data_IF_601462206215
#
_entry.id   IF_601462206215
#
_cell.length_a   1.000
_cell.length_b   1.000
_cell.length_c   1.000
_cell.angle_alpha   90.00
_cell.angle_beta   90.00
_cell.angle_gamma   90.00
#
_symmetry.space_group_name_H-M   'P 1'
#
loop_
_entity.id
_entity.type
_entity.pdbx_description
1 polymer ?
#
# COMPACT_ATOMS: atom_id res chain seq x y z
N UNK A 1 31.27 16.56 -7.74
CA UNK A 1 30.82 14.70 -7.04
C UNK A 1 31.00 14.11 -8.40
N UNK A 2 31.90 13.00 -8.15
CA UNK A 2 31.95 12.23 -9.61
C UNK A 2 31.18 11.34 -9.24
N UNK A 3 30.98 10.56 -10.89
CA UNK A 3 30.01 9.71 -10.40
C UNK A 3 30.02 8.60 -10.51
N UNK A 4 29.01 7.70 -10.42
CA UNK A 4 29.14 6.26 -9.83
C UNK A 4 28.46 5.55 -10.51
N UNK A 5 29.31 4.18 -10.88
CA UNK A 5 29.18 2.88 -11.04
C UNK A 5 28.56 1.72 -10.86
N UNK A 6 27.03 1.72 -11.17
CA UNK A 6 26.85 0.53 -10.76
C UNK A 6 26.06 -0.50 -11.49
N UNK A 7 27.02 -2.52 -11.20
CA UNK A 7 26.63 -3.13 -11.57
C UNK A 7 25.74 -3.98 -11.62
N UNK A 8 24.56 -4.41 -12.32
CA UNK A 8 23.84 -5.49 -11.48
C UNK A 8 23.71 -6.56 -12.20
N UNK A 9 23.48 -7.74 -11.89
CA UNK A 9 22.81 -9.12 -12.40
C UNK A 9 21.36 -9.10 -13.28
N UNK A 10 20.65 -8.72 -12.53
CA UNK A 10 19.28 -8.16 -12.96
C UNK A 10 18.63 -6.70 -12.55
N UNK A 11 17.95 -6.81 -13.42
CA UNK A 11 17.31 -4.97 -13.57
C UNK A 11 15.46 -5.49 -13.97
N UNK A 12 14.67 -5.34 -13.24
CA UNK A 12 13.31 -4.88 -12.97
C UNK A 12 13.31 -4.10 -13.07
N UNK A 13 12.65 -2.67 -13.80
CA UNK A 13 12.71 -1.34 -13.78
C UNK A 13 11.84 -0.30 -13.21
N UNK A 14 10.31 -1.26 -13.47
CA UNK A 14 9.21 -1.15 -12.70
C UNK A 14 8.53 -0.71 -14.08
N UNK A 15 8.87 -0.53 -15.22
CA UNK A 15 7.98 -0.36 -16.23
C UNK A 15 6.47 -1.32 -16.77
N UNK A 16 7.03 -2.50 -16.34
CA UNK A 16 6.52 -3.89 -16.38
C UNK A 16 7.02 -4.53 -17.84
N UNK A 17 7.89 -3.77 -18.48
CA UNK A 17 8.73 -4.39 -19.36
C UNK A 17 9.69 -6.04 -19.18
N UNK A 18 9.93 -6.67 -19.99
CA UNK A 18 11.04 -7.71 -19.51
C UNK A 18 12.20 -7.47 -18.55
N UNK A 19 12.47 -8.15 -17.66
CA UNK A 19 13.90 -8.13 -16.92
C UNK A 19 15.01 -7.99 -17.90
N UNK A 20 16.00 -7.32 -17.84
CA UNK A 20 17.38 -6.98 -18.30
C UNK A 20 18.61 -7.67 -17.30
N UNK A 21 19.55 -8.28 -18.37
CA UNK A 21 20.78 -9.01 -17.57
C UNK A 21 22.00 -8.15 -17.91
N UNK A 22 22.80 -7.79 -16.90
CA UNK A 22 24.10 -7.21 -16.74
C UNK A 22 24.19 -6.14 -17.50
N UNK A 23 23.37 -5.21 -16.13
CA UNK A 23 23.39 -3.88 -16.37
C UNK A 23 23.76 -3.15 -16.04
N UNK A 24 24.75 -1.89 -16.22
CA UNK A 24 25.61 -0.78 -15.91
C UNK A 24 24.66 0.24 -15.93
N UNK A 25 24.80 1.05 -14.73
CA UNK A 25 24.01 2.06 -14.51
C UNK A 25 25.31 3.03 -14.30
N UNK A 26 24.94 4.54 -14.58
CA UNK A 26 25.79 5.46 -14.51
C UNK A 26 24.91 6.71 -13.65
N UNK A 27 25.38 6.96 -12.18
CA UNK A 27 24.40 8.04 -11.36
C UNK A 27 25.45 8.75 -11.20
N UNK A 28 24.96 10.41 -11.91
CA UNK A 28 25.36 11.60 -11.36
C UNK A 28 24.77 12.65 -10.62
N UNK A 29 25.17 13.13 -9.93
CA UNK A 29 24.30 14.25 -8.78
C UNK A 29 23.06 13.39 -8.29
N UNK A 30 22.97 12.63 -8.02
CA UNK A 30 21.95 11.90 -7.75
C UNK A 30 20.66 11.51 -8.44
N UNK A 31 20.75 12.02 -10.11
CA UNK A 31 19.94 10.70 -10.92
C UNK A 31 20.47 9.96 -11.84
N UNK A 32 19.94 9.13 -12.44
CA UNK A 32 20.78 8.13 -13.59
C UNK A 32 20.43 8.64 -14.85
N UNK A 33 21.84 8.91 -15.64
CA UNK A 33 22.64 9.57 -16.44
C UNK A 33 22.66 8.38 -17.23
N UNK A 34 22.63 7.23 -17.33
CA UNK A 34 22.63 6.10 -17.91
C UNK A 34 22.90 4.68 -17.83
N UNK A 35 22.01 3.90 -18.89
CA UNK A 35 21.96 2.62 -18.45
C UNK A 35 21.83 2.01 -19.28
N UNK A 36 23.15 0.95 -19.57
CA UNK A 36 23.33 0.10 -20.64
C UNK A 36 23.48 -1.29 -20.10
N UNK A 37 23.44 -2.33 -21.06
CA UNK A 37 24.19 -3.43 -21.19
C UNK A 37 25.94 -3.59 -21.00
N UNK A 38 26.29 -4.37 -19.60
CA UNK A 38 27.46 -4.05 -19.24
C UNK A 38 27.96 -5.42 -20.46
N UNK A 39 29.68 -4.95 -20.88
CA UNK A 39 30.23 -5.93 -21.27
C UNK A 39 31.31 -6.54 -19.77
N UNK A 40 31.44 -7.42 -19.44
CA UNK A 40 31.85 -8.17 -18.23
C UNK A 40 33.30 -7.13 -18.52
N UNK A 41 34.20 -7.13 -19.23
CA UNK A 41 35.39 -6.53 -19.95
C UNK A 41 35.54 -5.39 -19.44
N UNK A 42 34.58 -4.16 -19.20
CA UNK A 42 35.04 -2.96 -18.89
C UNK A 42 34.92 -2.63 -17.64
N UNK A 43 34.11 -4.05 -16.65
CA UNK A 43 34.06 -3.37 -15.27
C UNK A 43 35.90 -3.58 -14.67
N UNK A 44 36.97 -3.69 -15.39
CA UNK A 44 37.98 -3.65 -14.90
C UNK A 44 38.91 -2.17 -14.78
N UNK A 45 38.11 -0.98 -15.04
CA UNK A 45 38.46 0.07 -15.59
C UNK A 45 37.71 1.25 -14.79
N UNK A 46 36.91 1.05 -13.67
CA UNK A 46 36.15 2.13 -12.98
C UNK A 46 35.86 1.91 -11.78
N UNK A 47 36.23 2.21 -10.49
CA UNK A 47 35.81 2.06 -9.40
C UNK A 47 33.80 1.67 -9.69
N UNK A 48 33.46 0.60 -9.46
CA UNK A 48 32.40 -0.43 -9.72
C UNK A 48 32.02 -0.66 -8.13
N UNK A 49 30.35 -0.04 -7.72
CA UNK A 49 29.55 -0.74 -6.86
C UNK A 49 28.97 -1.73 -7.70
N UNK A 50 29.35 -3.36 -7.00
CA UNK A 50 28.93 -4.66 -7.96
C UNK A 50 28.12 -5.38 -7.00
N UNK A 51 26.80 -5.70 -8.08
CA UNK A 51 25.39 -6.20 -7.42
C UNK A 51 25.24 -7.63 -8.59
N UNK A 52 26.16 -7.68 -8.92
CA UNK A 52 26.08 -8.81 -10.03
C UNK A 52 25.24 -10.24 -9.51
N UNK A 53 25.33 -10.43 -8.50
CA UNK A 53 24.65 -11.18 -7.97
C UNK A 53 23.14 -10.43 -7.26
N UNK A 54 22.21 -9.49 -7.70
CA UNK A 54 21.15 -9.04 -6.99
C UNK A 54 20.71 -8.51 -8.15
N UNK A 55 18.96 -8.61 -7.95
CA UNK A 55 18.15 -8.02 -8.83
C UNK A 55 18.09 -6.32 -8.52
N UNK A 56 18.01 -5.64 -9.00
CA UNK A 56 17.90 -4.29 -8.94
C UNK A 56 15.92 -4.01 -8.76
N UNK A 57 15.47 -3.37 -8.44
CA UNK A 57 13.90 -3.04 -8.37
C UNK A 57 14.36 -1.26 -7.85
N UNK A 58 12.81 -0.78 -8.81
CA UNK A 58 12.75 0.62 -8.23
C UNK A 58 12.76 1.12 -6.56
N UNK A 59 12.73 1.54 -5.49
CA UNK A 59 12.03 1.82 -4.51
C UNK A 59 10.63 1.84 -4.31
N UNK A 60 10.43 0.27 -3.35
CA UNK A 60 8.96 0.42 -3.31
C UNK A 60 8.02 1.65 -2.55
N UNK A 61 6.63 1.33 -3.28
CA UNK A 61 5.75 2.38 -2.42
C UNK A 61 4.86 1.65 -2.08
N UNK A 62 3.68 1.53 -0.60
CA UNK A 62 2.45 0.92 -0.25
C UNK A 62 1.73 2.25 -0.16
N UNK A 63 0.70 1.92 -1.09
CA UNK A 63 -0.35 2.76 -1.32
C UNK A 63 -1.48 2.49 -0.63
N UNK A 64 -1.26 1.64 0.64
CA UNK A 64 -2.85 1.91 1.68
C UNK A 64 -1.97 1.49 2.69
N UNK A 65 -1.48 2.38 3.84
CA UNK A 65 -1.15 1.82 5.36
C UNK A 65 -2.01 2.44 6.35
N UNK A 66 -2.13 2.95 7.55
CA UNK A 66 -2.76 3.53 8.76
C UNK A 66 -1.71 2.97 9.78
N UNK A 67 -0.96 4.80 9.73
CA UNK A 67 0.41 4.61 10.24
C UNK A 67 0.32 4.67 11.76
N UNK A 68 -0.57 5.19 11.77
CA UNK A 68 -1.25 5.13 13.49
C UNK A 68 -0.83 4.30 14.11
N UNK A 69 -1.66 3.24 13.38
CA UNK A 69 -2.14 1.41 14.43
C UNK A 69 -1.09 0.62 14.06
N UNK A 70 -0.53 -0.56 14.70
CA UNK A 70 0.57 -1.42 14.68
C UNK A 70 -0.44 -2.94 14.12
N UNK A 71 0.41 -3.51 13.50
CA UNK A 71 -0.45 -4.87 12.98
C UNK A 71 -0.11 -6.02 13.74
N UNK A 72 -0.38 -5.59 15.41
CA UNK A 72 -0.70 -6.02 16.70
C UNK A 72 -1.69 -7.53 16.00
N UNK A 73 -2.03 -8.68 16.73
CA UNK A 73 -3.12 -9.53 16.94
C UNK A 73 -3.58 -9.13 18.56
N UNK A 74 -2.76 -8.68 19.11
CA UNK A 74 -3.34 -8.48 20.57
C UNK A 74 -4.14 -7.45 20.39
N UNK A 75 -5.66 -7.53 20.65
CA UNK A 75 -6.39 -6.59 20.75
C UNK A 75 -6.12 -5.90 22.16
N UNK A 76 -5.92 -5.92 23.54
CA UNK A 76 -6.08 -4.94 24.27
C UNK A 76 -4.37 -3.98 23.44
N UNK A 77 -3.81 -4.61 23.41
CA UNK A 77 -2.35 -3.43 22.47
C UNK A 77 -3.39 -2.36 21.77
N UNK A 78 -4.08 -3.23 20.70
CA UNK A 78 -4.54 -2.22 19.96
C UNK A 78 -5.86 -1.61 20.51
N UNK A 79 -6.79 -1.61 21.73
CA UNK A 79 -7.51 -1.02 22.18
C UNK A 79 -6.80 0.30 23.09
N UNK A 80 -5.84 0.11 23.49
CA UNK A 80 -4.61 1.08 24.13
C UNK A 80 -4.04 1.77 23.19
N UNK A 81 -3.69 1.74 21.49
CA UNK A 81 -3.53 2.56 20.54
C UNK A 81 -4.22 3.55 20.64
N UNK A 82 -5.63 3.52 20.54
CA UNK A 82 -7.38 4.05 19.98
C UNK A 82 -7.15 4.84 20.98
N UNK A 83 -6.51 5.15 22.41
CA UNK A 83 -6.69 6.12 23.73
C UNK A 83 -5.22 7.00 23.57
N UNK A 84 -4.29 6.58 23.03
CA UNK A 84 -3.16 7.47 23.23
C UNK A 84 -3.03 9.09 22.95
N UNK A 85 -2.50 10.01 23.15
CA UNK A 85 -2.16 11.10 22.70
C UNK A 85 -0.80 11.25 21.28
N UNK A 86 -1.21 12.43 21.41
CA UNK A 86 0.16 12.60 19.80
C UNK A 86 1.57 12.01 20.15
N UNK A 87 1.92 12.61 21.19
CA UNK A 87 2.97 12.47 21.95
C UNK A 87 3.72 10.45 22.11
N UNK A 88 2.43 10.19 22.83
CA UNK A 88 2.86 8.28 22.59
C UNK A 88 2.72 7.93 21.95
N UNK A 89 2.20 8.37 20.25
CA UNK A 89 2.21 7.40 19.18
C UNK A 89 3.29 7.91 17.91
N UNK A 90 4.45 8.72 18.86
CA UNK A 90 5.35 9.18 17.64
C UNK A 90 6.35 7.93 17.66
N UNK A 91 7.17 7.50 18.79
CA UNK A 91 8.04 6.50 18.54
C UNK A 91 7.41 5.01 18.23
N UNK A 92 6.24 5.14 17.87
CA UNK A 92 5.72 3.99 17.25
C UNK A 92 5.24 4.13 15.49
N UNK A 93 5.29 5.41 15.29
CA UNK A 93 5.68 5.94 13.91
C UNK A 93 6.86 5.65 13.34
N UNK A 94 7.62 6.53 13.95
CA UNK A 94 9.38 6.37 13.98
C UNK A 94 9.53 4.65 13.33
N UNK A 95 9.13 3.73 14.57
CA UNK A 95 9.87 2.67 14.37
C UNK A 95 8.53 1.72 12.98
N UNK A 96 7.57 2.10 12.75
CA UNK A 96 6.92 1.43 11.26
C UNK A 96 7.73 2.13 10.39
N UNK A 97 7.78 3.59 10.15
CA UNK A 97 8.63 4.21 9.23
C UNK A 97 10.10 3.47 9.07
N UNK A 98 10.70 3.21 9.94
CA UNK A 98 11.88 2.20 10.00
C UNK A 98 11.89 1.20 9.39
N UNK A 99 10.74 0.41 9.86
CA UNK A 99 10.32 -0.86 9.12
C UNK A 99 10.20 -0.65 7.68
N UNK A 100 9.49 0.12 7.29
CA UNK A 100 9.24 0.65 5.50
C UNK A 100 10.61 0.57 5.30
N UNK A 101 11.39 1.56 5.80
CA UNK A 101 12.72 1.96 5.16
C UNK A 101 12.98 0.50 5.33
N UNK A 102 13.70 -0.53 6.13
CA UNK A 102 13.92 -1.81 5.86
C UNK A 102 13.25 -2.65 5.48
N UNK A 103 12.29 -2.63 4.70
CA UNK A 103 12.03 -3.53 3.37
C UNK A 103 11.83 -2.64 2.12
N UNK A 104 12.87 -1.80 2.42
CA UNK A 104 13.36 -0.95 0.72
C UNK A 104 11.51 -0.01 0.39
N UNK A 105 10.50 0.04 1.34
CA UNK A 105 9.48 1.20 0.79
C UNK A 105 9.54 2.74 1.15
N UNK A 106 10.25 3.14 -0.16
CA UNK A 106 10.58 4.83 -0.25
C UNK A 106 9.44 5.44 -0.05
N UNK A 107 8.14 5.12 -0.20
CA UNK A 107 6.98 5.87 -0.04
C UNK A 107 5.61 5.30 0.45
N UNK A 108 4.51 6.11 1.03
CA UNK A 108 3.46 5.43 1.58
C UNK A 108 2.52 6.32 1.63
N UNK A 109 1.33 5.78 1.49
CA UNK A 109 -0.26 6.43 1.70
C UNK A 109 -0.50 6.02 2.96
N UNK A 110 -1.00 6.78 3.80
CA UNK A 110 -1.58 6.44 4.92
C UNK A 110 -3.19 6.91 4.62
N UNK A 111 -3.73 5.83 5.08
CA UNK A 111 -5.35 6.30 4.89
C UNK A 111 -5.91 6.90 5.97
N UNK A 112 -5.61 7.40 7.07
CA UNK A 112 -5.94 8.39 8.00
C UNK A 112 -5.88 7.64 9.60
N UNK A 113 -6.34 8.71 10.22
CA UNK A 113 -6.46 8.35 12.09
C UNK A 113 -7.52 9.20 12.09
N UNK A 114 -8.48 8.76 13.34
CA UNK A 114 -9.39 9.95 13.71
C UNK A 114 -8.63 11.24 14.55
N UNK A 115 -7.70 11.21 14.82
CA UNK A 115 -7.01 12.11 15.22
C UNK A 115 -6.12 13.31 14.49
N UNK A 116 -6.14 12.59 13.17
CA UNK A 116 -4.86 13.01 12.33
C UNK A 116 -3.44 13.39 12.82
N UNK A 117 -3.05 12.22 13.91
CA UNK A 117 -2.00 12.31 14.04
C UNK A 117 -0.76 11.94 13.08
N UNK A 118 -0.97 10.96 12.46
CA UNK A 118 -0.18 10.96 11.06
C UNK A 118 0.27 12.11 10.07
N UNK A 119 -1.11 13.15 9.93
CA UNK A 119 -0.44 14.32 9.05
C UNK A 119 0.03 15.41 10.06
N UNK A 120 -0.01 15.29 11.54
CA UNK A 120 0.40 16.49 12.48
C UNK A 120 2.09 15.34 12.32
N UNK A 121 2.45 14.12 12.62
CA UNK A 121 4.01 13.74 12.46
C UNK A 121 4.60 14.57 11.61
N UNK A 122 3.81 14.34 10.18
CA UNK A 122 4.19 14.94 8.90
C UNK A 122 4.60 15.72 8.46
N UNK A 123 3.66 16.92 9.36
CA UNK A 123 4.24 18.50 9.61
C UNK A 123 5.18 18.46 10.31
N UNK A 124 5.45 17.92 11.24
CA UNK A 124 6.20 18.44 12.42
C UNK A 124 7.37 17.77 12.86
N UNK A 125 7.46 16.92 12.18
CA UNK A 125 8.92 15.68 12.10
C UNK A 125 9.39 15.27 11.05
N UNK A 126 8.79 14.98 10.35
CA UNK A 126 9.36 14.56 8.60
C UNK A 126 9.91 15.19 8.12
N UNK A 127 9.47 16.47 7.66
CA UNK A 127 10.42 17.41 7.25
C UNK A 127 12.12 17.56 8.08
N UNK A 128 12.00 17.16 9.04
CA UNK A 128 13.82 17.29 9.55
C UNK A 128 14.59 15.86 9.23
N UNK A 129 13.88 15.21 7.68
CA UNK A 129 14.82 14.20 7.38
C UNK A 129 15.77 13.18 7.92
N UNK A 130 14.74 13.11 9.74
CA UNK A 130 15.11 12.07 9.81
C UNK A 130 15.27 10.48 9.33
N UNK A 131 14.04 10.04 8.58
CA UNK A 131 13.35 9.25 7.73
C UNK A 131 12.98 9.62 6.51
N UNK A 132 13.45 9.50 5.30
CA UNK A 132 13.48 9.53 4.09
C UNK A 132 12.56 8.97 3.13
N UNK A 133 11.23 9.12 3.77
CA UNK A 133 9.83 8.28 3.48
C UNK A 133 9.09 9.24 2.75
N UNK A 134 8.26 9.31 1.54
CA UNK A 134 7.84 10.29 1.18
C UNK A 134 6.17 9.67 1.77
N UNK A 135 5.73 10.53 2.22
CA UNK A 135 4.53 9.89 3.06
C UNK A 135 3.30 10.90 2.78
N UNK A 136 2.29 10.17 2.14
CA UNK A 136 1.14 11.02 1.55
C UNK A 136 0.53 10.78 2.93
N UNK A 137 -0.64 11.74 3.47
CA UNK A 137 -1.34 11.41 4.74
C UNK A 137 -2.78 12.30 3.99
N UNK A 138 -4.18 11.32 4.07
CA UNK A 138 -5.37 11.88 4.63
C UNK A 138 -5.66 12.84 5.80
N UNK A 139 -5.03 13.01 6.61
CA UNK A 139 -5.38 13.30 7.98
C UNK A 139 -6.55 12.06 8.61
N UNK A 140 -7.63 12.73 8.63
CA UNK A 140 -8.98 12.00 9.34
C UNK A 140 -9.66 11.54 8.40
N UNK A 141 -10.32 10.62 8.38
CA UNK A 141 -11.12 9.67 7.21
C UNK A 141 -12.60 10.06 7.35
N UNK A 142 -13.21 10.35 5.97
CA UNK A 142 -15.13 10.48 6.45
C UNK A 142 -16.00 9.82 6.10
N UNK A 143 -16.43 9.29 7.05
CA UNK A 143 -17.61 8.27 7.66
C UNK A 143 -19.12 9.12 8.17
N UNK A 144 -19.96 8.32 7.84
CA UNK A 144 -21.45 8.73 7.94
C UNK A 144 -21.23 8.80 10.05
N UNK A 145 -22.26 9.47 10.57
CA UNK A 145 -22.75 9.13 11.89
C UNK A 145 -22.72 8.01 11.75
N UNK A 146 -22.37 7.05 12.85
CA UNK A 146 -22.72 5.68 13.76
C UNK A 146 -22.45 4.77 12.61
N UNK A 147 -22.09 5.24 11.57
CA UNK A 147 -21.23 4.28 10.57
C UNK A 147 -19.86 3.76 11.09
N UNK A 148 -19.41 2.39 10.07
CA UNK A 148 -17.72 2.20 9.93
C UNK A 148 -17.13 3.36 9.60
N UNK A 149 -15.94 3.69 10.39
CA UNK A 149 -15.23 4.31 10.20
C UNK A 149 -13.74 5.51 11.10
N UNK A 150 -15.06 4.89 12.31
CA UNK A 150 -14.81 5.99 13.83
C UNK A 150 -13.10 5.73 14.09
N UNK A 151 -12.79 4.95 13.41
CA UNK A 151 -10.96 4.69 14.40
C UNK A 151 -10.51 5.16 13.14
N UNK A 152 -10.14 5.49 12.16
CA UNK A 152 -9.66 6.26 11.15
C UNK A 152 -10.12 7.69 10.72
N UNK A 153 -11.65 7.76 11.23
CA UNK A 153 -11.68 9.45 10.69
C UNK A 153 -13.19 10.06 11.83
N UNK A 154 -13.43 10.70 11.08
CA UNK A 154 -14.84 11.85 11.52
C UNK A 154 -15.58 11.69 10.51
N UNK A 155 -16.89 11.76 11.30
CA UNK A 155 -18.10 12.54 10.42
C UNK A 155 -18.60 14.15 10.30
N UNK A 156 -19.00 14.34 8.94
CA UNK A 156 -19.47 15.45 8.84
C UNK A 156 -20.05 16.45 9.66
N UNK A 157 -20.04 17.71 10.14
CA UNK A 157 -20.76 18.14 10.92
C UNK A 157 -22.15 18.20 11.14
N UNK A 158 -23.11 17.74 12.08
CA UNK A 158 -24.74 17.33 12.22
C UNK A 158 -25.37 18.30 11.38
N UNK A 159 -25.03 19.72 10.47
CA UNK A 159 -25.79 19.84 9.33
C UNK A 159 -24.54 20.53 7.92
N UNK A 160 -23.57 20.02 8.55
CA UNK A 160 -22.83 20.28 7.12
C UNK A 160 -22.75 19.09 6.28
N UNK A 161 -22.50 19.34 4.94
CA UNK A 161 -22.93 18.22 4.03
C UNK A 161 -20.90 18.24 3.78
N UNK A 162 -21.23 16.49 3.14
CA UNK A 162 -19.46 16.01 3.56
C UNK A 162 -18.54 16.95 2.55
N UNK A 163 -19.16 17.44 1.26
CA UNK A 163 -18.01 18.35 0.14
C UNK A 163 -17.73 20.15 1.17
N UNK A 164 -18.43 20.42 1.91
CA UNK A 164 -18.38 21.23 2.93
C UNK A 164 -17.10 20.77 3.80
N UNK A 165 -17.16 20.30 4.75
CA UNK A 165 -16.73 19.33 5.97
C UNK A 165 -14.71 18.92 5.27
N UNK A 166 -15.04 18.50 3.83
CA UNK A 166 -13.99 18.24 3.42
C UNK A 166 -13.34 20.13 2.96
N UNK A 167 -13.70 20.31 2.31
CA UNK A 167 -13.71 21.85 1.99
C UNK A 167 -12.45 22.59 3.21
N UNK A 168 -13.07 22.43 4.19
CA UNK A 168 -12.93 23.23 5.58
C UNK A 168 -10.76 22.54 5.97
N UNK A 169 -10.55 21.48 5.77
CA UNK A 169 -9.51 20.51 5.93
C UNK A 169 -8.55 20.62 4.63
N UNK A 170 -8.81 20.72 3.37
CA UNK A 170 -8.32 20.55 2.07
C UNK A 170 -6.91 20.70 2.11
N UNK A 171 -6.59 22.07 2.57
CA UNK A 171 -5.23 22.32 2.50
C UNK A 171 -4.40 21.54 3.68
N UNK A 172 -4.78 21.34 4.18
CA UNK A 172 -3.86 20.43 5.66
C UNK A 172 -3.52 19.08 5.19
N UNK A 173 -4.09 18.32 4.25
CA UNK A 173 -4.27 17.22 3.88
C UNK A 173 -3.42 17.03 2.42
N UNK A 174 -2.90 15.89 2.09
CA UNK A 174 -2.69 15.15 0.58
C UNK A 174 -3.44 14.62 -0.36
N UNK A 175 -4.50 14.02 0.35
CA UNK A 175 -5.63 13.43 -0.03
C UNK A 175 -6.41 13.59 0.69
N UNK A 176 -7.92 13.67 -0.20
CA UNK A 176 -9.23 13.12 0.51
C UNK A 176 -9.18 11.46 1.16
N UNK A 177 -9.24 10.40 2.01
CA UNK A 177 -10.06 9.26 2.41
C UNK A 177 -11.68 9.42 2.99
N UNK A 178 -12.36 8.77 2.06
CA UNK A 178 -13.28 8.37 2.68
C UNK A 178 -14.23 7.08 2.61
N UNK A 179 -14.60 6.88 3.71
CA UNK A 179 -15.27 5.40 4.11
C UNK A 179 -16.64 5.46 2.84
N UNK A 180 -17.25 4.55 2.48
CA UNK A 180 -18.36 4.65 1.85
C UNK A 180 -18.92 3.35 1.89
N UNK A 181 -18.25 2.08 2.39
CA UNK A 181 -19.00 0.75 2.91
C UNK A 181 -18.34 0.35 4.37
N UNK A 182 -18.97 -0.92 4.88
CA UNK A 182 -18.88 -1.31 6.18
C UNK A 182 -17.58 -2.49 5.80
N UNK A 183 -16.67 -3.23 6.70
CA UNK A 183 -16.10 -4.30 6.54
C UNK A 183 -16.70 -5.54 5.89
N UNK A 184 -16.10 -6.23 4.86
CA UNK A 184 -15.91 -7.86 4.73
C UNK A 184 -16.80 -8.39 5.79
N UNK A 185 -17.89 -9.38 6.18
CA UNK A 185 -18.42 -10.32 6.92
C UNK A 185 -17.16 -11.66 6.51
N UNK A 186 -16.13 -12.32 7.76
CA UNK A 186 -15.52 -13.26 8.03
C UNK A 186 -16.73 -14.34 8.48
N UNK A 187 -17.60 -14.06 8.78
CA UNK A 187 -18.84 -14.91 8.82
C UNK A 187 -19.77 -15.19 7.81
N UNK A 188 -20.04 -14.30 6.80
CA UNK A 188 -21.02 -14.90 6.14
C UNK A 188 -20.86 -14.20 4.58
N UNK A 189 -19.60 -14.96 3.62
CA UNK A 189 -19.63 -15.04 2.52
C UNK A 189 -20.77 -13.78 1.89
N UNK A 190 -19.65 -12.90 0.73
CA UNK A 190 -20.41 -12.07 0.14
C UNK A 190 -21.34 -11.25 0.54
N UNK A 191 -21.47 -11.18 1.83
CA UNK A 191 -22.41 -9.86 2.75
C UNK A 191 -22.21 -8.69 2.39
N UNK A 192 -22.83 -7.87 1.46
CA UNK A 192 -22.36 -6.82 1.53
C UNK A 192 -23.00 -5.51 2.63
N UNK A 193 -22.90 -4.38 2.74
CA UNK A 193 -23.01 -3.29 3.14
C UNK A 193 -24.13 -2.06 2.53
N UNK A 194 -24.69 -1.31 3.05
CA UNK A 194 -24.66 -0.28 2.07
C UNK A 194 -24.21 0.64 2.41
N UNK A 195 -23.94 1.68 1.33
CA UNK A 195 -23.24 2.77 0.98
C UNK A 195 -23.53 3.75 2.13
N UNK A 196 -22.47 4.33 2.22
CA UNK A 196 -22.63 5.67 3.38
C UNK A 196 -23.11 6.86 3.24
N UNK A 197 -22.33 7.10 1.95
CA UNK A 197 -22.54 8.48 1.05
C UNK A 197 -23.87 8.18 -0.29
N UNK A 198 -24.37 8.99 -0.74
CA UNK A 198 -25.00 9.24 -2.15
C UNK A 198 -23.79 9.71 -3.23
N UNK A 199 -24.17 8.99 -4.34
CA UNK A 199 -23.18 9.81 -5.83
C UNK A 199 -23.46 11.27 -5.36
N UNK A 200 -24.40 12.03 -5.26
CA UNK A 200 -24.37 13.75 -4.88
C UNK A 200 -22.81 14.05 -4.29
N UNK A 201 -23.25 13.88 -2.50
CA UNK A 201 -22.40 13.81 -1.52
C UNK A 201 -21.27 13.68 -1.99
N UNK A 202 -20.64 12.28 -2.12
CA UNK A 202 -19.42 11.98 -3.14
C UNK A 202 -18.64 13.04 -3.97
N UNK A 203 -19.41 13.63 -5.33
CA UNK A 203 -18.91 14.00 -6.23
C UNK A 203 -18.79 15.41 -5.61
N UNK A 204 -19.26 16.24 -4.97
CA UNK A 204 -19.32 17.30 -4.31
C UNK A 204 -17.85 17.31 -3.46
N UNK A 205 -17.15 16.16 -2.79
CA UNK A 205 -15.86 15.99 -2.18
C UNK A 205 -14.82 15.99 -3.28
N UNK A 206 -15.04 14.89 -4.16
CA UNK A 206 -14.24 14.82 -5.36
C UNK A 206 -13.96 15.98 -6.37
N UNK A 207 -15.18 16.56 -6.67
CA UNK A 207 -14.83 18.25 -7.07
C UNK A 207 -13.97 18.67 -6.35
N UNK A 208 -14.13 18.98 -4.83
CA UNK A 208 -13.62 19.97 -3.99
C UNK A 208 -12.03 19.62 -3.71
N UNK A 209 -11.80 18.37 -4.11
CA UNK A 209 -10.14 17.60 -4.29
C UNK A 209 -9.63 18.01 -5.33
N UNK A 210 -10.26 17.75 -6.86
CA UNK A 210 -10.23 18.12 -7.97
C UNK A 210 -9.32 19.53 -7.71
N UNK A 211 -10.13 20.19 -7.28
CA UNK A 211 -10.02 22.13 -7.34
C UNK A 211 -8.39 22.32 -6.59
N UNK A 212 -8.68 21.47 -5.82
CA UNK A 212 -7.39 21.55 -5.02
C UNK A 212 -6.17 20.65 -5.22
N UNK A 213 -6.02 19.85 -6.02
CA UNK A 213 -5.16 18.78 -6.48
C UNK A 213 -4.80 18.02 -5.75
N UNK A 214 -6.15 17.62 -4.93
CA UNK A 214 -5.88 16.31 -3.80
C UNK A 214 -6.77 15.25 -4.45
N UNK A 215 -6.40 14.02 -4.86
CA UNK A 215 -6.68 12.44 -5.30
C UNK A 215 -8.36 11.90 -4.12
N UNK A 216 -8.70 11.72 -4.54
CA UNK A 216 -10.23 11.11 -3.65
C UNK A 216 -9.64 9.52 -3.58
N UNK A 217 -9.14 9.09 -1.81
CA UNK A 217 -9.26 7.60 -2.04
C UNK A 217 -10.58 7.22 -0.93
N UNK A 218 -11.03 6.08 -1.39
CA UNK A 218 -12.51 5.49 -0.91
C UNK A 218 -12.45 3.83 -0.85
N UNK A 219 -12.73 3.77 0.86
CA UNK A 219 -13.33 2.46 1.14
C UNK A 219 -14.59 1.99 0.35
N UNK A 220 -14.44 0.97 0.04
CA UNK A 220 -15.84 0.64 -0.75
C UNK A 220 -15.71 -0.86 -1.04
N UNK A 221 -16.48 -2.04 -0.49
CA UNK A 221 -16.82 -3.30 -0.94
C UNK A 221 -18.42 -3.20 -0.85
N UNK A 222 -18.33 -3.85 -2.00
CA UNK A 222 -19.96 -5.01 -2.46
C UNK A 222 -19.97 -3.81 -3.95
N UNK A 223 -21.09 -4.14 -4.65
CA UNK A 223 -21.48 -3.84 -6.02
C UNK A 223 -22.07 -2.03 -6.17
N UNK A 224 -22.73 -1.93 -5.12
CA UNK A 224 -23.17 -0.54 -4.79
C UNK A 224 -22.62 0.55 -4.30
N UNK A 225 -22.36 0.59 -3.59
CA UNK A 225 -21.11 1.66 -2.72
C UNK A 225 -19.61 1.54 -3.78
N UNK A 226 -19.23 0.58 -4.60
CA UNK A 226 -18.19 1.05 -5.49
C UNK A 226 -19.11 1.60 -6.39
N UNK A 227 -20.34 1.40 -7.19
CA UNK A 227 -20.94 1.94 -8.02
C UNK A 227 -20.91 3.19 -7.94
N UNK A 228 -21.08 3.53 -6.77
CA UNK A 228 -21.65 5.40 -6.27
C UNK A 228 -20.24 5.76 -6.46
N UNK A 229 -19.58 5.28 -5.89
CA UNK A 229 -17.62 6.03 -5.47
C UNK A 229 -17.20 6.19 -6.93
N UNK A 230 -17.62 4.98 -7.89
CA UNK A 230 -17.42 4.96 -9.54
C UNK A 230 -17.64 6.45 -10.28
N UNK A 231 -19.24 6.50 -9.63
CA UNK A 231 -20.05 7.50 -10.44
C UNK A 231 -20.13 8.33 -10.02
N UNK A 232 -19.19 8.95 -8.72
CA UNK A 232 -18.61 9.99 -8.56
C UNK A 232 -17.41 10.71 -8.63
N UNK A 233 -16.74 9.68 -9.48
CA UNK A 233 -15.46 10.07 -10.03
C UNK A 233 -14.03 10.26 -9.49
N UNK A 234 -14.09 9.37 -8.29
CA UNK A 234 -12.94 8.94 -7.55
C UNK A 234 -11.77 8.74 -8.22
N UNK A 235 -10.30 8.36 -7.09
CA UNK A 235 -9.37 8.69 -8.07
C UNK A 235 -9.20 6.72 -7.93
N UNK A 236 -9.18 6.58 -6.40
CA UNK A 236 -8.95 4.95 -6.00
C UNK A 236 -10.28 4.22 -5.57
N UNK A 237 -10.65 3.31 -5.52
CA UNK A 237 -11.07 2.05 -4.55
C UNK A 237 -10.30 1.16 -3.90
N UNK A 238 -10.60 1.17 -2.41
CA UNK A 238 -9.64 0.41 -1.97
C UNK A 238 -10.63 -0.58 -0.93
N UNK A 239 -9.96 -1.78 -0.79
CA UNK A 239 -10.17 -3.10 -0.99
C UNK A 239 -11.17 -3.78 -2.04
N UNK A 240 -12.50 -3.33 -2.37
CA UNK A 240 -12.89 -3.83 -3.21
C UNK A 240 -13.85 -5.13 -3.47
N UNK A 241 -14.01 -5.24 -2.20
CA UNK A 241 -14.40 -7.20 -2.26
C UNK A 241 -16.10 -7.11 -2.56
N UNK A 242 -16.14 -7.86 -3.81
CA UNK A 242 -17.34 -7.87 -4.01
C UNK A 242 -18.19 -7.12 -5.05
N UNK A 243 -16.86 -6.09 -5.72
CA UNK A 243 -17.30 -5.31 -6.56
C UNK A 243 -18.27 -5.47 -7.85
N UNK A 244 -18.29 -6.72 -8.48
CA UNK A 244 -18.63 -7.44 -9.77
C UNK A 244 -17.95 -6.23 -10.94
N UNK A 245 -17.90 -7.19 -11.66
CA UNK A 245 -17.43 -7.53 -13.31
C UNK A 245 -17.45 -5.85 -13.83
N UNK A 246 -19.26 -5.42 -13.78
CA UNK A 246 -19.37 -4.46 -14.31
C UNK A 246 -18.97 -2.77 -13.66
N UNK A 247 -18.23 -2.74 -12.29
CA UNK A 247 -17.87 -2.01 -11.73
C UNK A 247 -15.77 -2.31 -12.23
N UNK A 248 -15.33 -3.14 -12.93
CA UNK A 248 -14.67 -3.78 -13.02
C UNK A 248 -14.24 -3.41 -14.37
N UNK A 249 -15.59 -3.49 -15.20
CA UNK A 249 -14.75 -2.83 -16.52
C UNK A 249 -15.11 -1.41 -16.17
N UNK A 250 -16.09 -0.71 -15.77
CA UNK A 250 -16.25 1.12 -15.77
C UNK A 250 -14.86 1.68 -14.83
N UNK A 251 -13.88 1.00 -14.00
CA UNK A 251 -12.55 1.38 -13.51
C UNK A 251 -11.32 1.23 -14.49
N UNK A 252 -11.64 -0.29 -15.52
CA UNK A 252 -10.27 -0.19 -16.77
C UNK A 252 -11.11 0.84 -17.45
N UNK A 253 -12.63 1.19 -17.71
CA UNK A 253 -12.25 2.41 -18.99
C UNK A 253 -12.05 3.65 -18.50
N UNK A 254 -12.61 3.86 -17.43
CA UNK A 254 -12.24 5.12 -16.57
C UNK A 254 -10.94 5.86 -16.10
N UNK A 255 -9.96 4.67 -16.20
CA UNK A 255 -8.94 4.56 -15.87
C UNK A 255 -8.56 5.15 -14.03
N UNK A 256 -9.51 4.63 -13.48
CA UNK A 256 -9.75 4.48 -12.08
C UNK A 256 -8.62 3.45 -11.00
N UNK A 257 -7.93 3.69 -10.44
CA UNK A 257 -7.26 2.96 -9.89
C UNK A 257 -7.94 1.39 -8.36
N UNK A 258 -7.53 0.28 -8.42
CA UNK A 258 -7.55 -0.35 -7.89
C UNK A 258 -6.47 -0.94 -6.98
N UNK A 259 -6.37 -0.77 -5.36
CA UNK A 259 -6.02 -1.03 -4.18
C UNK A 259 -6.36 -1.87 -3.48
N UNK A 260 -6.52 -3.34 -3.94
CA UNK A 260 -7.10 -4.10 -3.50
C UNK A 260 -7.03 -4.87 -1.74
N UNK A 261 -5.43 -4.65 -1.57
CA UNK A 261 -5.23 -5.01 -0.18
C UNK A 261 -5.56 -6.40 0.18
N UNK A 262 -5.18 -7.19 -0.43
CA UNK A 262 -5.62 -8.84 -0.36
C UNK A 262 -4.58 -9.79 1.02
N UNK A 263 -3.72 -9.21 1.28
CA UNK A 263 -3.01 -9.34 2.33
C UNK A 263 -3.74 -9.26 4.01
N UNK A 264 -5.08 -8.48 3.71
CA UNK A 264 -6.07 -8.52 5.10
C UNK A 264 -6.49 -9.72 5.42
N UNK A 265 -7.19 -10.46 4.55
CA UNK A 265 -7.98 -11.68 4.14
C UNK A 265 -6.65 -12.87 4.37
N UNK A 266 -5.53 -12.56 4.17
CA UNK A 266 -4.51 -13.57 4.32
C UNK A 266 -4.07 -13.72 5.52
N UNK A 267 -4.09 -12.35 6.21
CA UNK A 267 -3.69 -12.34 7.72
C UNK A 267 -4.72 -12.96 8.81
N UNK A 268 -5.91 -12.75 8.54
CA UNK A 268 -6.93 -12.94 8.95
C UNK A 268 -6.91 -14.43 9.00
N UNK A 269 -7.46 -14.87 8.10
CA UNK A 269 -7.01 -16.49 8.09
C UNK A 269 -5.69 -16.82 8.75
N UNK A 270 -4.53 -16.76 8.51
CA UNK A 270 -3.13 -17.07 9.25
C UNK A 270 -3.64 -17.01 11.02
N UNK A 271 -4.00 -15.75 11.21
CA UNK A 271 -4.29 -15.37 12.80
C UNK A 271 -5.00 -16.48 13.45
N UNK A 272 -6.24 -16.51 12.73
CA UNK A 272 -7.00 -17.42 12.90
C UNK A 272 -6.55 -19.05 12.90
N UNK A 273 -5.95 -19.24 11.93
CA UNK A 273 -5.83 -20.59 11.62
C UNK A 273 -4.56 -20.89 12.77
N UNK A 274 -3.75 -20.21 13.39
CA UNK A 274 -2.89 -20.31 14.08
C UNK A 274 -3.29 -20.33 15.67
N UNK A 275 -4.90 -19.49 16.14
CA UNK A 275 -5.35 -19.36 17.48
C UNK A 275 -6.26 -21.06 17.48
N UNK A 276 -6.50 -21.34 16.26
CA UNK A 276 -7.11 -22.73 16.19
C UNK A 276 -5.84 -23.87 16.80
N UNK A 277 -4.88 -24.06 16.13
CA UNK A 277 -3.70 -24.40 16.13
C UNK A 277 -3.20 -24.40 17.76
N UNK A 278 -3.67 -23.79 18.36
CA UNK A 278 -3.01 -22.94 19.92
C UNK A 278 -4.06 -24.01 20.78
N UNK A 279 -5.29 -23.50 20.48
CA UNK A 279 -6.58 -24.07 21.18
C UNK A 279 -6.64 -25.79 21.14
N UNK A 280 -6.50 -26.08 20.05
CA UNK A 280 -6.88 -27.59 19.64
C UNK A 280 -5.59 -28.41 20.51
N UNK A 281 -4.73 -27.85 21.59
CA UNK A 281 -3.99 -28.40 22.20
C UNK A 281 -4.46 -29.10 23.53
N UNK A 282 -5.15 -28.18 23.94
CA UNK A 282 -6.15 -28.17 24.73
C UNK A 282 -7.52 -29.05 24.50
N UNK A 283 -8.30 -30.09 25.16
CA UNK A 283 -9.52 -30.49 24.80
C UNK A 283 -10.82 -29.88 25.09
N UNK A 284 -11.20 -29.12 24.10
CA UNK A 284 -12.08 -27.54 23.99
C UNK A 284 -13.12 -28.08 22.36
N UNK A 285 -13.61 -29.15 22.95
CA UNK A 285 -14.03 -30.27 21.13
C UNK A 285 -15.60 -29.52 21.60
N UNK A 286 -16.44 -28.84 22.30
CA UNK A 286 -17.44 -28.36 22.48
C UNK A 286 -17.82 -26.67 22.96
N UNK A 287 -16.62 -26.11 22.57
CA UNK A 287 -16.54 -24.65 22.40
C UNK A 287 -17.05 -24.02 21.73
N UNK A 288 -18.02 -23.09 21.45
CA UNK A 288 -18.43 -22.39 20.81
C UNK A 288 -17.94 -21.07 20.20
N UNK A 289 -16.24 -20.93 21.20
CA UNK A 289 -15.92 -19.80 20.35
C UNK A 289 -14.97 -20.73 19.28
N UNK A 290 -14.78 -21.70 19.71
CA UNK A 290 -13.89 -22.72 18.55
C UNK A 290 -14.40 -22.65 17.34
N UNK A 291 -15.67 -23.11 17.16
CA UNK A 291 -16.57 -23.11 15.90
C UNK A 291 -16.56 -21.62 15.86
N UNK A 292 -16.51 -20.49 16.15
CA UNK A 292 -16.56 -19.20 15.55
C UNK A 292 -15.47 -18.83 14.94
N UNK A 293 -14.27 -19.03 15.99
CA UNK A 293 -12.78 -19.10 14.64
C UNK A 293 -12.83 -19.68 13.70
N UNK A 294 -13.33 -20.99 13.69
CA UNK A 294 -12.69 -21.87 12.43
C UNK A 294 -14.01 -21.04 11.44
N UNK A 295 -15.37 -20.70 11.52
CA UNK A 295 -15.80 -19.97 10.91
C UNK A 295 -15.18 -18.62 10.61
N UNK A 296 -14.47 -18.06 10.64
CA UNK A 296 -14.31 -17.22 10.48
C UNK A 296 -12.61 -16.58 9.81
N UNK A 297 -12.11 -17.90 10.00
CA UNK A 297 -11.14 -18.28 9.04
C UNK A 297 -11.36 -18.87 8.16
N UNK A 298 -12.32 -20.20 7.55
CA UNK A 298 -12.98 -20.45 6.50
C UNK A 298 -13.58 -18.72 5.69
N UNK A 299 -14.28 -17.94 6.03
CA UNK A 299 -14.04 -16.97 5.48
C UNK A 299 -13.08 -15.96 5.56
N UNK A 300 -12.20 -16.01 5.61
CA UNK A 300 -11.38 -15.20 5.35
C UNK A 300 -10.58 -16.25 4.58
N UNK A 301 -10.14 -17.15 3.72
CA UNK A 301 -9.96 -17.75 2.92
C UNK A 301 -10.88 -17.55 1.75
N UNK A 302 -12.14 -17.87 1.52
CA UNK A 302 -12.68 -17.62 0.62
C UNK A 302 -13.21 -16.29 0.31
N UNK A 303 -13.17 -15.60 1.12
CA UNK A 303 -12.85 -14.12 0.84
C UNK A 303 -11.63 -13.43 -0.13
N UNK A 304 -10.47 -14.58 0.55
CA UNK A 304 -9.56 -14.01 -0.34
C UNK A 304 -9.58 -14.88 -1.60
N UNK A 305 -9.62 -15.86 -1.86
CA UNK A 305 -9.73 -16.81 -3.06
C UNK A 305 -10.94 -15.67 -3.95
N UNK A 306 -11.90 -15.70 -3.48
CA UNK A 306 -12.62 -14.81 -4.71
C UNK A 306 -11.72 -13.12 -4.91
N UNK A 307 -11.26 -12.54 -4.01
CA UNK A 307 -10.42 -11.52 -4.12
C UNK A 307 -8.97 -11.74 -5.19
N UNK A 308 -8.65 -13.07 -5.28
CA UNK A 308 -7.38 -12.97 -6.12
C UNK A 308 -8.03 -13.37 -7.34
N UNK A 309 -9.28 -13.71 -7.63
CA UNK A 309 -9.90 -14.37 -8.94
C UNK A 309 -10.82 -12.69 -9.33
N UNK A 310 -11.17 -11.79 -8.86
CA UNK A 310 -11.37 -10.53 -8.85
C UNK A 310 -9.97 -9.84 -9.19
N UNK A 311 -9.01 -9.89 -9.13
CA UNK A 311 -7.69 -9.31 -9.12
C UNK A 311 -7.25 -9.66 -10.81
N UNK A 312 -7.31 -11.27 -10.84
CA UNK A 312 -7.50 -11.96 -12.16
C UNK A 312 -7.89 -10.82 -13.24
N UNK A 313 -9.42 -10.99 -12.95
CA UNK A 313 -10.25 -10.71 -13.88
C UNK A 313 -9.95 -9.21 -14.11
N UNK A 314 -9.79 -8.07 -13.06
CA UNK A 314 -8.91 -6.80 -13.14
C UNK A 314 -8.12 -6.86 -14.62
N UNK A 315 -7.30 -7.10 -14.21
CA UNK A 315 -5.78 -7.28 -15.08
C UNK A 315 -6.36 -7.40 -16.51
N UNK A 316 -6.87 -9.12 -16.77
CA UNK A 316 -7.55 -9.10 -18.19
C UNK A 316 -8.45 -8.09 -18.39
N UNK A 317 -9.16 -7.18 -17.65
CA UNK A 317 -9.57 -5.91 -18.17
C UNK A 317 -9.15 -5.18 -18.61
N UNK A 318 -7.88 -4.82 -18.16
CA UNK A 318 -6.52 -3.58 -17.72
C UNK A 318 -7.04 -2.90 -16.65
N UNK A 319 -7.85 -3.03 -16.24
CA UNK A 319 -7.92 -1.84 -14.74
C UNK A 319 -6.68 -1.60 -13.93
N UNK A 320 -6.05 -0.01 -13.92
CA UNK A 320 -5.26 0.65 -13.25
C UNK A 320 -4.99 -0.65 -11.92
N UNK A 321 -4.03 -1.08 -11.60
CA UNK A 321 -3.56 -1.80 -10.41
C UNK A 321 -2.70 -1.31 -9.69
N UNK A 322 -3.05 -1.09 -8.71
CA UNK A 322 -2.04 -0.42 -7.37
C UNK A 322 -1.59 -1.25 -6.44
N UNK A 323 -0.86 -1.07 -5.90
CA UNK A 323 -0.69 -2.59 -4.24
C UNK A 323 -0.07 -1.47 -3.51
N UNK A 324 -1.14 -1.76 -2.22
CA UNK A 324 -1.50 -1.44 -0.75
C UNK A 324 -1.67 -2.39 0.21
N UNK A 325 -1.05 -2.42 1.38
CA UNK A 325 -1.44 -3.71 2.34
C UNK A 325 -2.20 -3.55 3.59
N UNK A 326 -2.72 -1.86 3.59
CA UNK A 326 -3.48 -1.73 4.88
C UNK A 326 -3.27 -2.19 5.80
N UNK A 327 -1.63 -1.61 6.39
CA UNK A 327 -0.77 -2.08 7.00
C UNK A 327 -1.16 -1.17 8.55
N UNK A 328 -1.47 -1.88 9.80
CA UNK A 328 -1.86 -1.66 10.53
C UNK A 328 -3.33 -2.11 11.12
N UNK A 329 -3.81 -3.12 10.20
CA UNK A 329 -4.80 -3.72 10.57
C UNK A 329 -4.40 -5.20 10.75
N UNK A 330 -5.03 -6.23 11.85
CA UNK A 330 -4.52 -7.36 12.30
C UNK A 330 -3.92 -8.00 11.53
N UNK A 331 -2.57 -8.57 12.16
CA UNK A 331 -1.88 -9.07 11.56
C UNK A 331 -1.00 -8.74 9.91
N UNK A 332 -1.29 -7.28 9.85
CA UNK A 332 -0.73 -6.83 8.79
C UNK A 332 -0.05 -5.90 9.38
N UNK A 333 1.58 -5.94 9.02
CA UNK A 333 2.32 -5.28 9.57
C UNK A 333 3.11 -4.13 8.54
N UNK A 334 3.95 -3.03 9.00
CA UNK A 334 4.40 -2.32 8.13
C UNK A 334 5.62 -2.76 7.66
N UNK A 335 5.89 -2.12 6.04
CA UNK A 335 6.91 -2.83 5.64
C UNK A 335 6.82 -4.80 4.71
N UNK A 336 6.99 -5.35 5.69
CA UNK A 336 7.12 -7.08 5.35
C UNK A 336 5.96 -7.47 4.61
N UNK A 337 4.81 -7.12 5.11
CA UNK A 337 3.25 -7.19 4.12
C UNK A 337 3.34 -6.93 2.69
N UNK A 338 4.06 -6.12 2.47
CA UNK A 338 4.09 -5.54 1.57
C UNK A 338 4.30 -6.77 0.14
N UNK A 339 5.33 -7.12 0.55
CA UNK A 339 6.23 -8.88 -0.17
C UNK A 339 5.11 -9.97 -0.62
N UNK A 340 4.23 -9.93 0.88
CA UNK A 340 2.75 -10.77 0.59
C UNK A 340 1.93 -10.07 -0.23
N UNK A 341 1.10 -9.16 -0.35
CA UNK A 341 0.67 -8.64 -1.32
C UNK A 341 1.38 -8.65 -2.68
N UNK A 342 2.93 -8.57 -3.10
CA UNK A 342 3.17 -8.80 -4.75
C UNK A 342 3.20 -10.10 -4.68
N UNK A 343 3.08 -10.95 -3.65
CA UNK A 343 3.30 -12.83 -4.11
C UNK A 343 1.65 -13.27 -4.15
N UNK A 344 0.35 -12.39 -3.47
CA UNK A 344 -0.56 -12.14 -4.19
C UNK A 344 -1.21 -12.03 -5.77
N UNK A 345 -0.59 -10.98 -6.18
CA UNK A 345 -0.60 -10.24 -7.04
C UNK A 345 0.31 -11.41 -8.03
N UNK A 346 1.05 -12.36 -8.02
CA UNK A 346 1.52 -12.93 -8.58
C UNK A 346 0.74 -14.49 -8.88
N UNK A 347 0.09 -14.74 -7.28
CA UNK A 347 -0.83 -16.09 -7.25
C UNK A 347 -2.03 -15.83 -8.30
N UNK A 348 -2.30 -14.49 -8.49
CA UNK A 348 -3.35 -14.01 -9.56
C UNK A 348 -2.98 -13.81 -10.48
N UNK A 349 -2.13 -14.00 -11.29
CA UNK A 349 -1.22 -14.33 -12.38
C UNK A 349 -0.39 -12.82 -13.06
N UNK A 350 0.17 -12.00 -11.95
CA UNK A 350 0.89 -10.96 -12.48
C UNK A 350 2.23 -11.54 -12.51
N UNK A 351 2.87 -11.01 -13.59
CA UNK A 351 4.33 -11.65 -14.08
C UNK A 351 5.02 -10.80 -12.55
N UNK A 352 6.68 -11.11 -12.55
CA UNK A 352 7.64 -10.45 -11.97
C UNK A 352 7.31 -9.09 -11.92
N UNK A 353 7.41 -8.67 -13.45
CA UNK A 353 8.00 -7.32 -13.66
C UNK A 353 6.34 -6.28 -13.80
N UNK A 354 5.26 -6.96 -13.60
CA UNK A 354 4.03 -6.47 -13.68
C UNK A 354 3.41 -6.18 -12.45
N UNK A 355 4.22 -7.23 -11.47
CA UNK A 355 3.87 -6.84 -9.65
C UNK A 355 4.85 -5.96 -9.63
N UNK A 356 6.30 -5.72 -9.66
CA UNK A 356 6.56 -4.86 -9.14
C UNK A 356 6.43 -3.15 -9.64
N UNK A 357 5.85 -3.41 -10.70
CA UNK A 357 5.45 -2.61 -11.26
C UNK A 357 3.80 -1.48 -10.85
N UNK A 358 2.93 -2.80 -10.37
CA UNK A 358 2.02 -2.03 -9.35
C UNK A 358 2.62 -1.63 -7.81
N UNK A 359 3.46 -2.27 -7.74
CA UNK A 359 4.24 -1.88 -5.94
C UNK A 359 5.05 -0.53 -6.09
N UNK A 360 5.43 -0.32 -7.60
CA UNK A 360 6.20 1.11 -7.61
C UNK A 360 5.33 2.14 -9.03
N UNK A 361 5.78 2.09 -9.73
CA UNK A 361 5.26 2.76 -11.16
C UNK A 361 3.65 3.30 -10.74
N UNK A 362 3.02 2.53 -10.80
CA UNK A 362 1.40 2.66 -10.68
C UNK A 362 1.42 3.16 -9.67
N UNK A 363 1.42 2.88 -8.45
CA UNK A 363 1.76 3.15 -6.60
C UNK A 363 2.07 4.77 -7.22
N UNK A 364 3.39 5.28 -7.92
CA UNK A 364 3.53 6.75 -7.79
C UNK A 364 3.04 7.67 -8.48
N UNK A 365 2.22 6.51 -9.56
CA UNK A 365 1.24 7.93 -10.28
C UNK A 365 0.14 8.13 -9.44
N UNK A 366 -0.47 6.89 -8.91
CA UNK A 366 -1.59 6.82 -7.97
C UNK A 366 -1.70 8.19 -6.81
N UNK A 367 0.00 8.62 -6.34
CA UNK A 367 0.42 9.74 -5.34
C UNK A 367 0.44 10.59 -5.97
N UNK A 368 1.04 10.83 -7.48
CA UNK A 368 1.18 12.06 -7.66
C UNK A 368 2.60 12.47 -7.13
N UNK A 369 3.44 11.24 -7.21
CA UNK A 369 4.94 11.16 -6.84
C UNK A 369 6.16 10.87 -8.59
N UNK A 370 5.94 11.71 -9.08
CA UNK A 370 6.11 11.64 -10.66
C UNK A 370 8.40 10.72 -10.73
N UNK A 371 8.90 11.56 -9.70
CA UNK A 371 10.22 11.25 -9.64
C UNK A 371 10.34 9.42 -9.07
N UNK A 372 9.29 9.24 -8.96
CA UNK A 372 9.52 7.70 -8.11
C UNK A 372 8.67 6.31 -8.92
N UNK A 373 9.29 5.56 -8.68
CA UNK A 373 8.47 4.11 -9.39
C UNK A 373 9.25 3.72 -10.54
N UNK A 374 10.60 4.11 -11.14
CA UNK A 374 11.18 3.52 -12.00
C UNK A 374 12.41 3.77 -12.16
N UNK A 375 13.46 2.94 -12.59
CA UNK A 375 14.85 2.88 -12.79
C UNK A 375 14.92 3.29 -14.43
N UNK A 376 14.95 4.41 -14.59
CA UNK A 376 14.99 5.63 -16.00
C UNK A 376 16.45 6.55 -16.13
N UNK A 377 16.48 6.62 -16.87
CA UNK A 377 17.07 7.83 -17.59
C UNK A 377 16.62 9.11 -17.19
N UNK A 378 17.56 9.85 -16.37
CA UNK A 378 16.80 10.87 -15.70
C UNK A 378 16.45 10.77 -14.55
N UNK A 379 15.63 9.87 -14.27
CA UNK A 379 14.96 9.81 -13.09
C UNK A 379 16.36 9.79 -11.49
N UNK A 380 15.63 10.30 -10.76
CA UNK A 380 16.25 10.01 -8.85
C UNK A 380 16.76 8.48 -9.31
N UNK A 381 18.26 8.08 -8.58
CA UNK A 381 18.54 6.95 -8.28
C UNK A 381 17.94 6.85 -7.22
N UNK A 382 16.91 6.33 -7.10
CA UNK A 382 16.22 5.69 -5.52
C UNK A 382 15.57 4.09 -6.14
N UNK A 383 16.68 3.37 -5.59
CA UNK A 383 16.03 1.87 -5.54
C UNK A 383 16.61 0.93 -4.51
N UNK A 384 16.30 0.15 -5.07
CA UNK A 384 16.51 -1.52 -3.96
C UNK A 384 17.25 -2.50 -4.50
N UNK A 385 18.69 -3.15 -4.23
CA UNK A 385 19.42 -4.30 -4.70
C UNK A 385 18.81 -5.33 -3.64
N UNK A 386 18.46 -6.70 -4.44
CA UNK A 386 17.92 -7.63 -3.26
C UNK A 386 18.47 -9.08 -4.09
N UNK A 387 19.46 -9.46 -3.12
CA UNK A 387 20.23 -10.76 -3.37
C UNK A 387 19.46 -11.72 -4.35
N UNK A 388 19.70 -12.27 -5.09
CA UNK A 388 19.44 -13.49 -6.11
C UNK A 388 18.32 -12.86 -7.22
N UNK A 389 18.47 -13.86 -8.47
CA UNK A 389 17.53 -14.06 -9.77
C UNK A 389 16.19 -13.24 -9.28
N UNK A 390 15.92 -13.02 -10.34
CA UNK A 390 13.97 -12.31 -10.39
C UNK A 390 13.21 -13.05 -10.03
N UNK A 391 13.57 -14.34 -10.44
CA UNK A 391 12.50 -15.45 -9.91
C UNK A 391 12.42 -15.89 -8.29
N UNK A 392 13.45 -15.48 -7.59
CA UNK A 392 13.95 -15.56 -6.66
C UNK A 392 12.36 -14.56 -5.72
N UNK A 393 11.65 -13.43 -6.46
CA UNK A 393 10.88 -12.67 -5.76
C UNK A 393 9.73 -13.42 -6.03
N UNK A 394 9.05 -12.71 -4.73
CA UNK A 394 8.86 -12.02 -3.96
C UNK A 394 10.21 -12.07 -2.81
N UNK A 395 10.65 -13.32 -2.61
CA UNK A 395 11.01 -13.80 -1.41
C UNK A 395 12.46 -13.21 -0.51
N UNK A 396 12.93 -13.20 -2.05
CA UNK A 396 14.40 -12.14 -2.21
C UNK A 396 14.25 -10.82 -1.71
N UNK A 397 13.34 -9.98 -1.78
CA UNK A 397 12.53 -9.00 -0.82
C UNK A 397 13.35 -8.80 1.26
N UNK A 398 13.55 -10.09 1.75
CA UNK A 398 14.14 -10.47 2.71
C UNK A 398 14.88 -10.15 3.01
N UNK A 399 15.61 -10.22 1.50
CA UNK A 399 16.89 -9.73 1.75
C UNK A 399 17.80 -8.76 0.76
N UNK A 400 17.38 -7.90 1.66
CA UNK A 400 17.33 -6.41 1.06
C UNK A 400 18.96 -5.85 1.11
N UNK A 401 19.76 -6.00 0.22
CA UNK A 401 21.43 -5.68 0.22
C UNK A 401 21.82 -4.04 0.61
N UNK A 402 20.87 -3.26 -0.54
CA UNK A 402 20.78 -1.93 -0.53
C UNK A 402 19.81 -1.00 -0.70
N UNK A 403 19.71 0.17 -0.15
CA UNK A 403 19.04 1.08 -0.14
C UNK A 403 19.56 2.11 -1.06
N UNK A 404 18.65 2.82 -2.01
CA UNK A 404 19.57 4.09 -2.67
C UNK A 404 18.40 4.39 -2.70
N UNK A 405 18.44 6.05 -2.07
CA UNK A 405 17.64 7.34 -2.32
C UNK A 405 18.92 8.55 -2.66
N UNK A 406 18.01 9.36 -4.11
CA UNK A 406 18.54 9.94 -4.45
C UNK A 406 20.29 9.94 -5.00
N UNK A 407 20.40 8.53 -5.06
CA UNK A 407 21.65 8.63 -5.29
C UNK A 407 22.70 8.12 -4.39
N UNK A 408 22.37 8.58 -2.98
CA UNK A 408 23.17 7.73 -1.89
C UNK A 408 22.42 6.47 -1.10
N UNK A 409 23.39 5.84 -0.61
CA UNK A 409 23.09 4.47 -0.26
C UNK A 409 22.05 4.77 1.40
N UNK A 410 21.39 4.37 1.67
CA UNK A 410 20.80 5.13 2.96
C UNK A 410 21.19 3.12 4.26
N UNK A 411 21.88 4.38 4.80
CA UNK A 411 22.04 3.47 6.05
C UNK A 411 21.48 3.64 7.36
N UNK A 412 20.65 2.86 8.14
CA UNK A 412 20.34 2.96 9.12
C UNK A 412 21.34 3.43 10.27
N UNK A 413 20.63 4.50 10.92
CA UNK A 413 21.78 5.05 11.86
C UNK A 413 21.36 4.00 13.11
N UNK A 414 22.51 3.45 13.85
CA UNK A 414 22.28 2.58 14.90
C UNK A 414 22.37 3.43 16.15
#
# INVERSE_FOLDING_TARGET
>A
MKSKFIFAGWLVDGSGEPVRENVLLTINKGAITHIADAIPEKRRQQELIDFSHCTLLPGLIDAHIHLFMSGTEDLDIRAKQLSLTFDDVIGGMEERLGNLLACGIVACRDGGDRHAYTMQYKKDYLDRNVFPVQLKAAGAAWHQIGRYGKMIGKSPGASEKLGRSVCNQIRCIDHIKIVNSGLNSLVRFGKETPPQFDVVELKEAVTVGKRFGCNTMVHANGKKPVEIALKAGCHSIEHGFFMGEENLKRMADEQIFWVPTAVTMKAYRDVFGQRIKNLGSRDHSQDSSMSRINEMAQGASMNLEHQLEQIRRAKELGVPMAMGTDAGSIGVHHGRSLKEEIRLFMTAGFSVPGAVQCATRNNARLLNLDDYGVIAKGAPATFIAVTGPPQDLPDSLGSLTSLYINGKEYRKKR
#
